data_IF_194539083508
#
_entry.id   IF_194539083508
#
_cell.length_a   1.000
_cell.length_b   1.000
_cell.length_c   1.000
_cell.angle_alpha   90.00
_cell.angle_beta   90.00
_cell.angle_gamma   90.00
#
_symmetry.space_group_name_H-M   'P 1'
#
loop_
_entity.id
_entity.type
_entity.pdbx_description
1 polymer ?
#
# COMPACT_ATOMS: atom_id res chain seq x y z
N UNK A 1 -7.01 -9.62 20.58
CA UNK A 1 -7.31 -8.49 19.05
C UNK A 1 -6.76 -9.27 18.41
N UNK A 2 -7.33 -9.79 17.28
CA UNK A 2 -6.63 -10.73 16.39
C UNK A 2 -5.46 -10.81 15.35
N UNK A 3 -4.68 -11.25 15.76
CA UNK A 3 -3.18 -10.89 15.00
C UNK A 3 -3.23 -11.36 13.56
N UNK A 4 -4.32 -11.45 13.01
CA UNK A 4 -4.79 -12.41 11.71
C UNK A 4 -5.62 -11.67 10.61
N UNK A 5 -5.70 -10.34 10.57
CA UNK A 5 -6.10 -9.35 10.11
C UNK A 5 -5.04 -9.35 8.72
N UNK A 6 -5.33 -10.03 7.82
CA UNK A 6 -4.94 -9.86 6.28
C UNK A 6 -5.63 -9.33 5.07
N UNK A 7 -5.68 -8.44 4.40
CA UNK A 7 -5.95 -8.01 3.40
C UNK A 7 -5.38 -8.17 2.25
N UNK A 8 -6.36 -8.62 1.08
CA UNK A 8 -5.55 -8.55 -0.12
C UNK A 8 -6.27 -7.97 -1.22
N UNK A 9 -5.11 -6.93 -2.05
CA UNK A 9 -6.05 -6.10 -2.82
C UNK A 9 -6.90 -7.38 -3.83
N UNK A 10 -7.62 -7.19 -4.87
CA UNK A 10 -7.37 -7.68 -5.75
C UNK A 10 -7.03 -7.31 -7.31
N UNK A 11 -6.64 -5.73 -7.21
CA UNK A 11 -6.77 -5.21 -8.51
C UNK A 11 -4.77 -4.97 -8.15
N UNK A 12 -4.43 -4.88 -7.33
CA UNK A 12 -2.93 -4.63 -7.31
C UNK A 12 -1.87 -6.25 -6.58
N UNK A 13 -2.64 -7.23 -5.79
CA UNK A 13 -2.49 -8.42 -5.10
C UNK A 13 -1.26 -7.78 -4.30
N UNK A 14 -1.45 -6.27 -3.41
CA UNK A 14 -0.82 -6.71 -2.56
C UNK A 14 -1.23 -6.91 -1.06
N UNK A 15 -0.86 -7.02 -0.13
CA UNK A 15 -1.03 -7.65 0.67
C UNK A 15 -1.09 -6.59 2.10
N UNK A 16 -1.93 -6.54 2.75
CA UNK A 16 -2.08 -5.37 4.16
C UNK A 16 -2.09 -6.28 5.54
N UNK A 17 -1.23 -6.32 6.49
CA UNK A 17 -1.29 -7.28 7.37
C UNK A 17 -1.46 -6.44 8.82
N UNK A 18 -1.82 -6.24 9.83
CA UNK A 18 -2.09 -5.67 11.02
C UNK A 18 -2.59 -4.20 10.93
N UNK A 19 -3.42 -4.16 9.52
CA UNK A 19 -4.02 -2.96 9.97
C UNK A 19 -2.95 -1.69 9.18
N UNK A 20 -1.63 -1.60 9.34
CA UNK A 20 -0.64 -0.90 8.33
C UNK A 20 0.04 -1.34 7.50
N UNK A 21 0.76 -2.59 8.08
CA UNK A 21 1.85 -3.35 7.22
C UNK A 21 1.51 -3.77 6.07
N UNK A 22 2.25 -3.12 5.18
CA UNK A 22 2.20 -3.75 3.41
C UNK A 22 3.16 -4.20 3.26
N UNK A 23 2.79 -5.36 2.74
CA UNK A 23 3.86 -6.45 1.84
C UNK A 23 3.36 -6.66 0.05
N UNK A 24 4.72 -6.24 -0.57
CA UNK A 24 4.61 -5.57 -1.77
C UNK A 24 5.64 -7.01 -2.23
N UNK A 25 5.38 -7.57 -3.50
CA UNK A 25 6.11 -8.27 -4.05
C UNK A 25 7.59 -8.85 -4.33
N UNK A 26 8.17 -7.52 -4.31
CA UNK A 26 9.47 -7.24 -3.91
C UNK A 26 9.61 -6.35 -3.29
N UNK A 27 11.04 -5.88 -2.62
CA UNK A 27 11.47 -4.94 -1.66
C UNK A 27 11.17 -5.23 -0.58
N UNK A 28 11.45 -4.43 0.09
CA UNK A 28 11.15 -4.23 1.96
C UNK A 28 9.54 -4.29 1.76
N UNK A 29 9.00 -4.66 3.60
CA UNK A 29 7.78 -3.66 3.55
C UNK A 29 7.61 -2.49 3.90
N UNK A 30 6.43 -2.35 3.74
CA UNK A 30 5.61 -0.33 3.65
C UNK A 30 4.53 -0.18 4.26
N UNK A 31 4.37 1.01 4.01
CA UNK A 31 3.00 1.57 4.90
C UNK A 31 1.93 1.87 3.69
N UNK A 32 0.49 1.65 4.06
CA UNK A 32 -0.79 1.92 3.23
C UNK A 32 -0.03 3.54 2.47
N UNK A 33 0.30 4.66 3.37
CA UNK A 33 1.08 5.88 2.41
C UNK A 33 1.65 5.44 1.25
N UNK A 34 2.40 4.43 1.45
CA UNK A 34 4.08 4.05 0.48
C UNK A 34 2.88 3.16 -0.83
N UNK A 35 1.81 1.97 -0.51
CA UNK A 35 0.77 1.52 -1.54
C UNK A 35 0.20 2.70 -2.23
N UNK A 36 0.06 3.57 -1.49
CA UNK A 36 -1.06 4.28 -2.71
C UNK A 36 -0.16 5.17 -3.60
N UNK A 37 0.93 5.79 -2.72
CA UNK A 37 1.97 6.43 -3.43
C UNK A 37 2.92 6.12 -4.86
N UNK A 38 2.77 4.48 -4.77
CA UNK A 38 3.49 3.80 -5.78
C UNK A 38 2.22 2.94 -6.62
N UNK A 39 1.34 2.71 -5.62
CA UNK A 39 0.20 1.52 -6.47
C UNK A 39 -1.08 2.03 -6.96
N UNK A 40 -1.69 2.45 -5.74
CA UNK A 40 -3.38 2.35 -6.02
C UNK A 40 -3.48 4.12 -6.75
N UNK A 41 -2.69 4.97 -6.55
CA UNK A 41 -2.67 6.17 -7.07
C UNK A 41 -2.72 6.15 -8.07
N UNK A 42 -2.13 5.30 -9.16
CA UNK A 42 -1.89 5.26 -10.16
C UNK A 42 -2.92 4.14 -11.38
N UNK A 43 -3.11 2.87 -10.70
CA UNK A 43 -3.89 1.82 -11.14
C UNK A 43 -5.12 2.48 -11.38
N UNK A 44 -6.09 3.39 -10.53
CA UNK A 44 -7.06 3.65 -10.75
C UNK A 44 -8.65 3.14 -11.27
N UNK A 45 -8.39 1.58 -10.33
CA UNK A 45 -9.25 0.99 -10.80
C UNK A 45 -9.96 0.53 -9.64
N UNK A 46 -11.75 0.45 -10.02
CA UNK A 46 -12.70 0.06 -8.98
C UNK A 46 -12.27 -1.32 -8.17
N UNK A 47 -12.48 -1.30 -6.58
CA UNK A 47 -12.06 -2.22 -5.89
C UNK A 47 -10.38 -2.10 -5.62
N UNK A 48 -9.32 -1.09 -5.90
CA UNK A 48 -8.56 -1.21 -4.90
C UNK A 48 -8.55 -1.18 -3.51
N UNK A 49 -8.09 -1.64 -2.83
CA UNK A 49 -9.01 -1.42 -1.20
C UNK A 49 -8.14 -0.20 -0.43
N UNK A 50 -7.24 0.53 -1.28
CA UNK A 50 -6.17 1.26 -0.52
C UNK A 50 -5.97 2.68 -1.64
N UNK A 51 -7.82 2.98 -1.71
CA UNK A 51 -7.82 4.53 -2.29
C UNK A 51 -8.39 5.74 -1.67
N UNK A 52 -9.31 4.93 -0.25
CA UNK A 52 -9.62 6.42 1.11
C UNK A 52 -8.33 6.81 1.41
N UNK A 53 -8.39 8.75 1.40
CA UNK A 53 -7.42 9.20 1.49
C UNK A 53 -7.48 9.27 2.87
N UNK A 54 -8.49 9.44 3.43
CA UNK A 54 -8.52 9.40 5.11
C UNK A 54 -8.14 8.06 5.48
N UNK A 55 -7.61 6.50 4.97
CA UNK A 55 -7.07 5.80 5.65
C UNK A 55 -6.05 5.27 4.85
N UNK A 56 -5.56 5.88 3.68
CA UNK A 56 -4.46 6.14 3.26
C UNK A 56 -3.04 6.55 4.32
N UNK A 57 -3.36 7.65 5.54
CA UNK A 57 -2.58 8.62 6.06
C UNK A 57 -1.74 9.17 5.20
N UNK A 58 -0.94 9.75 6.00
CA UNK A 58 0.38 11.22 5.68
C UNK A 58 1.05 10.47 4.46
N UNK A 59 1.32 10.91 3.36
CA UNK A 59 1.85 10.63 2.61
C UNK A 59 3.17 11.54 2.14
N UNK A 60 4.30 10.81 2.44
CA UNK A 60 5.56 11.75 2.11
C UNK A 60 6.33 11.43 0.88
N UNK A 61 7.11 12.50 0.56
CA UNK A 61 7.92 12.44 -0.93
C UNK A 61 9.36 11.34 -0.67
N UNK A 62 9.43 10.39 0.14
CA UNK A 62 9.81 8.64 0.47
C UNK A 62 9.47 8.04 -0.06
N UNK A 63 7.84 7.95 0.23
CA UNK A 63 6.90 7.36 -0.36
C UNK A 63 6.62 6.88 -1.65
N UNK A 64 6.74 8.01 -2.29
CA UNK A 64 7.15 7.87 -4.11
C UNK A 64 8.31 6.88 -4.76
N UNK A 65 7.93 6.37 -5.81
CA UNK A 65 9.19 5.49 -6.30
C UNK A 65 10.55 6.78 -6.40
N UNK A 66 11.68 6.18 -6.51
CA UNK A 66 12.83 6.78 -6.47
C UNK A 66 13.51 5.83 -6.73
N UNK A 67 13.49 5.67 -8.57
CA UNK A 67 14.77 4.82 -9.27
C UNK A 67 16.43 5.03 -8.98
N UNK A 68 17.00 6.15 -8.08
CA UNK A 68 18.09 6.24 -7.67
C UNK A 68 18.54 5.74 -5.82
N UNK A 69 17.32 4.67 -5.76
CA UNK A 69 17.14 4.18 -4.53
C UNK A 69 17.06 2.79 -4.51
N UNK A 70 16.47 2.19 -5.90
CA UNK A 70 15.96 0.56 -5.86
C UNK A 70 16.86 0.38 -6.59
#
# INVERSE_FOLDING_TARGET
>A
MSENQQEICPVCLVKIVGGDRVLFSSGPPGTKAKLWARVCQYAQRQGCINQDLDEVGKVKSEDYYNPEIS
#
